data_IF_372417181628
#
_entry.id   IF_372417181628
#
_cell.length_a   1.000
_cell.length_b   1.000
_cell.length_c   1.000
_cell.angle_alpha   90.00
_cell.angle_beta   90.00
_cell.angle_gamma   90.00
#
_symmetry.space_group_name_H-M   'P 1'
#
loop_
_entity.id
_entity.type
_entity.pdbx_description
1 polymer ?
#
# COMPACT_ATOMS: atom_id res chain seq x y z
N UNK A 1 -14.96 -10.39 -16.01
CA UNK A 1 -14.53 -9.32 -15.35
C UNK A 1 -15.57 -8.07 -15.49
N UNK A 2 -15.53 -7.19 -14.65
CA UNK A 2 -16.13 -5.99 -14.45
C UNK A 2 -15.73 -5.22 -14.85
N UNK A 3 -16.24 -4.29 -16.17
CA UNK A 3 -15.83 -3.11 -16.72
C UNK A 3 -15.26 -2.15 -15.92
N UNK A 4 -15.03 -1.97 -14.49
CA UNK A 4 -14.38 -1.20 -13.71
C UNK A 4 -12.78 -1.68 -13.49
N UNK A 5 -12.76 -2.76 -14.07
CA UNK A 5 -11.19 -3.72 -13.80
C UNK A 5 -10.65 -3.85 -12.74
N UNK A 6 -11.62 -3.82 -11.31
CA UNK A 6 -11.72 -4.24 -10.14
C UNK A 6 -11.41 -5.91 -10.60
N UNK A 7 -10.15 -6.20 -10.13
CA UNK A 7 -9.58 -7.71 -10.09
C UNK A 7 -8.66 -7.94 -11.09
N UNK A 8 -8.31 -6.91 -11.47
CA UNK A 8 -6.43 -7.30 -12.26
C UNK A 8 -5.78 -6.89 -10.78
N UNK A 9 -4.83 -7.96 -10.71
CA UNK A 9 -3.62 -8.24 -9.62
C UNK A 9 -2.97 -7.21 -9.93
N UNK A 10 -2.59 -6.37 -9.12
CA UNK A 10 -0.81 -5.76 -9.01
C UNK A 10 -0.48 -5.81 -7.54
N UNK A 11 0.36 -6.63 -7.61
CA UNK A 11 1.38 -7.12 -6.44
C UNK A 11 2.15 -5.63 -6.10
N UNK A 12 2.33 -5.78 -4.53
CA UNK A 12 3.18 -4.78 -4.20
C UNK A 12 4.30 -5.23 -3.80
N UNK A 13 4.05 -6.52 -3.59
CA UNK A 13 5.68 -7.71 -3.52
C UNK A 13 5.38 -9.41 -3.95
N UNK A 14 6.40 -9.79 -4.40
CA UNK A 14 6.52 -10.79 -4.50
C UNK A 14 7.64 -11.63 -4.21
N UNK A 15 7.30 -13.02 -3.65
CA UNK A 15 8.32 -13.45 -2.56
C UNK A 15 7.90 -15.23 -3.57
N UNK A 16 9.41 -15.24 -3.49
CA UNK A 16 9.72 -16.91 -3.65
C UNK A 16 9.80 -17.49 -2.46
N UNK A 17 8.89 -18.70 -2.09
CA UNK A 17 9.05 -19.62 -1.06
C UNK A 17 8.85 -21.54 -1.55
N UNK A 18 10.09 -21.60 -1.35
CA UNK A 18 10.50 -22.79 -1.60
C UNK A 18 9.76 -23.70 -3.18
N UNK A 19 9.68 -22.54 -4.25
CA UNK A 19 9.80 -22.65 -5.39
C UNK A 19 8.56 -22.67 -5.97
N UNK A 20 7.18 -22.07 -4.66
CA UNK A 20 6.51 -21.48 -5.05
C UNK A 20 6.74 -20.00 -5.04
N UNK A 21 5.52 -19.12 -5.98
CA UNK A 21 5.33 -17.78 -5.98
C UNK A 21 4.43 -17.57 -4.95
N UNK A 22 4.60 -16.55 -3.49
CA UNK A 22 3.54 -15.74 -2.84
C UNK A 22 3.64 -14.51 -3.07
N UNK A 23 2.79 -13.70 -4.14
CA UNK A 23 2.48 -12.35 -4.28
C UNK A 23 1.46 -11.88 -3.13
N UNK A 24 1.62 -10.45 -3.01
CA UNK A 24 1.19 -9.66 -2.06
C UNK A 24 0.53 -8.62 -2.30
N UNK A 25 -0.76 -8.34 -2.43
CA UNK A 25 -1.36 -7.11 -2.98
C UNK A 25 -1.90 -6.36 -1.91
N UNK A 26 -2.46 -4.89 -2.27
CA UNK A 26 -2.89 -4.02 -1.71
C UNK A 26 -4.06 -2.95 -2.71
N UNK A 27 -5.26 -4.18 -2.37
CA UNK A 27 -6.50 -3.89 -3.21
C UNK A 27 -6.60 -2.56 -2.43
N UNK A 28 -7.21 -1.58 -3.54
CA UNK A 28 -7.71 -0.37 -3.33
C UNK A 28 -9.21 -0.18 -2.78
N UNK A 29 -9.72 -1.06 -2.99
CA UNK A 29 -11.25 -1.26 -2.87
C UNK A 29 -11.93 -0.35 -4.42
N UNK A 30 -13.12 -0.71 -4.52
CA UNK A 30 -13.85 -0.37 -5.89
C UNK A 30 -15.05 0.18 -5.56
N UNK A 31 -15.30 1.90 -5.83
CA UNK A 31 -16.55 2.64 -5.85
C UNK A 31 -17.75 2.33 -6.54
N UNK A 32 -17.30 1.06 -7.65
CA UNK A 32 -18.37 0.54 -8.65
C UNK A 32 -18.68 -0.71 -7.14
N UNK A 33 -17.80 -1.73 -6.99
CA UNK A 33 -18.09 -2.77 -6.98
C UNK A 33 -18.33 -2.70 -4.96
N UNK A 34 -18.31 -0.90 -4.43
CA UNK A 34 -18.50 -1.22 -3.09
C UNK A 34 -17.25 -2.05 -2.07
N UNK A 35 -16.35 -2.39 -2.80
CA UNK A 35 -15.30 -3.16 -1.84
C UNK A 35 -14.21 -2.19 -1.63
N UNK A 36 -14.11 -2.27 -0.22
CA UNK A 36 -13.09 -1.66 0.26
C UNK A 36 -11.43 -2.06 0.40
N UNK A 37 -10.68 -1.51 1.44
CA UNK A 37 -9.19 -1.84 1.27
C UNK A 37 -8.99 -3.69 1.32
N UNK A 38 -8.19 -4.26 0.81
CA UNK A 38 -8.43 -5.69 1.30
C UNK A 38 -6.83 -5.60 1.05
N UNK A 39 -6.39 -6.51 1.73
CA UNK A 39 -5.03 -7.88 1.78
C UNK A 39 -5.36 -8.52 1.00
N UNK A 40 -4.89 -9.01 0.07
CA UNK A 40 -4.37 -10.42 -0.89
C UNK A 40 -3.76 -11.18 -0.95
N UNK A 41 -3.42 -12.59 -0.26
CA UNK A 41 -2.11 -12.79 -0.67
C UNK A 41 -3.08 -14.10 -1.81
N UNK A 42 -2.05 -14.47 -2.85
CA UNK A 42 -2.32 -15.35 -3.51
C UNK A 42 -0.84 -16.36 -3.67
N UNK A 43 -1.08 -16.99 -3.46
CA UNK A 43 -0.15 -18.55 -3.83
C UNK A 43 -0.67 -19.12 -5.38
N UNK A 44 1.19 -19.21 -5.61
CA UNK A 44 1.05 -19.65 -7.42
C UNK A 44 2.26 -21.16 -6.99
N UNK A 45 1.98 -21.16 -7.92
CA UNK A 45 2.34 -23.14 -8.36
C UNK A 45 3.40 -22.33 -9.43
N UNK A 46 4.73 -22.74 -9.80
CA UNK A 46 5.70 -22.14 -10.77
C UNK A 46 5.32 -22.06 -12.22
N UNK A 47 3.90 -23.17 -12.46
CA UNK A 47 3.63 -22.52 -13.96
C UNK A 47 2.56 -21.91 -13.93
N UNK A 48 2.17 -21.05 -12.64
CA UNK A 48 0.36 -20.60 -12.86
C UNK A 48 1.15 -19.07 -12.69
N UNK A 49 2.54 -18.41 -12.98
CA UNK A 49 3.13 -17.09 -12.20
C UNK A 49 3.25 -16.12 -13.69
N UNK A 50 3.79 -17.04 -15.07
CA UNK A 50 3.93 -16.17 -15.79
C UNK A 50 3.42 -15.33 -16.50
N UNK A 51 1.81 -15.62 -16.91
CA UNK A 51 0.81 -14.81 -17.09
C UNK A 51 0.70 -13.48 -16.27
N UNK A 52 1.28 -13.28 -14.81
CA UNK A 52 0.99 -12.54 -14.39
C UNK A 52 2.07 -11.26 -13.55
N UNK A 53 3.32 -11.84 -13.51
CA UNK A 53 4.02 -11.38 -13.12
C UNK A 53 5.84 -12.11 -13.96
N UNK A 54 6.77 -10.74 -13.78
CA UNK A 54 7.98 -11.09 -14.34
C UNK A 54 8.68 -12.55 -13.02
N UNK A 55 9.28 -13.33 -13.56
CA UNK A 55 9.83 -13.98 -12.09
C UNK A 55 10.67 -13.68 -11.71
N UNK A 56 11.56 -12.46 -12.47
CA UNK A 56 13.10 -11.64 -12.05
C UNK A 56 12.45 -11.10 -10.56
N UNK A 57 11.43 -10.46 -10.60
CA UNK A 57 10.88 -9.67 -9.61
C UNK A 57 10.47 -9.98 -8.00
N UNK A 58 10.77 -11.91 -8.21
CA UNK A 58 10.70 -12.37 -6.95
C UNK A 58 12.20 -12.30 -6.08
N UNK A 59 11.44 -11.81 -4.87
CA UNK A 59 12.07 -11.62 -3.50
C UNK A 59 12.34 -12.98 -2.77
N UNK A 60 13.48 -13.64 -2.75
CA UNK A 60 13.37 -14.85 -2.15
C UNK A 60 13.77 -14.96 -0.47
N UNK A 61 12.33 -15.58 0.00
CA UNK A 61 12.49 -15.97 1.64
C UNK A 61 12.42 -17.25 2.35
N UNK A 62 13.62 -16.93 2.81
CA UNK A 62 14.47 -18.24 3.89
C UNK A 62 13.72 -17.79 4.79
N UNK A 63 12.83 -18.87 5.32
CA UNK A 63 12.12 -18.15 6.70
C UNK A 63 13.57 -18.56 7.68
N UNK A 64 13.79 -18.21 8.93
CA UNK A 64 14.54 -18.81 10.48
C UNK A 64 13.61 -19.74 11.17
N UNK A 65 13.57 -19.93 12.10
CA UNK A 65 13.16 -20.62 13.30
C UNK A 65 12.21 -20.46 13.74
N UNK A 66 11.68 -18.82 13.37
CA UNK A 66 10.67 -18.19 14.05
C UNK A 66 9.43 -17.59 12.66
N UNK A 67 10.26 -18.25 11.51
CA UNK A 67 9.40 -17.75 10.67
C UNK A 67 10.14 -16.08 9.33
N UNK A 68 9.26 -15.53 9.52
CA UNK A 68 9.94 -14.48 8.15
C UNK A 68 9.15 -13.23 8.44
N UNK A 69 9.01 -12.04 9.08
CA UNK A 69 8.14 -11.21 9.48
C UNK A 69 8.36 -9.92 7.77
N UNK A 70 6.82 -10.15 7.14
CA UNK A 70 6.93 -8.84 6.26
C UNK A 70 6.29 -7.62 6.45
N UNK A 71 6.69 -6.46 6.43
CA UNK A 71 5.97 -5.12 6.69
C UNK A 71 5.28 -4.88 5.50
N UNK A 72 4.05 -4.84 5.42
CA UNK A 72 3.29 -4.51 4.36
C UNK A 72 2.27 -3.03 5.20
N UNK A 73 2.82 -1.69 4.94
CA UNK A 73 1.89 -1.03 5.13
C UNK A 73 0.39 -0.35 4.27
N UNK A 74 -0.47 -0.30 5.25
CA UNK A 74 -1.81 0.27 4.68
C UNK A 74 -1.39 1.54 4.24
N UNK A 75 -0.28 2.81 4.82
CA UNK A 75 -0.19 4.34 4.28
C UNK A 75 1.24 3.96 4.17
N UNK A 76 1.65 3.75 2.97
CA UNK A 76 2.95 3.96 2.80
C UNK A 76 3.81 5.74 3.33
N UNK A 77 4.75 5.88 3.59
CA UNK A 77 6.08 7.10 3.75
C UNK A 77 5.09 7.95 2.65
N UNK A 78 5.20 7.53 1.58
CA UNK A 78 5.07 8.73 0.10
C UNK A 78 3.44 9.04 0.61
N UNK A 79 2.73 8.46 0.96
CA UNK A 79 1.22 8.68 0.82
C UNK A 79 0.82 9.80 2.39
N UNK A 80 1.69 9.16 2.98
CA UNK A 80 1.91 10.26 4.14
C UNK A 80 2.58 11.58 3.81
N UNK A 81 3.70 11.48 3.01
CA UNK A 81 4.54 12.93 2.62
C UNK A 81 3.76 13.47 1.57
N UNK A 82 2.93 13.12 0.89
CA UNK A 82 1.67 13.95 -0.15
C UNK A 82 0.74 14.77 0.60
N UNK A 83 -0.11 13.79 2.06
CA UNK A 83 -1.25 13.78 2.42
C UNK A 83 -0.67 15.84 2.91
N UNK A 84 0.69 15.64 3.81
CA UNK A 84 1.08 16.50 4.44
C UNK A 84 1.47 18.01 3.61
N UNK A 85 2.07 17.83 2.06
CA UNK A 85 1.90 18.92 1.43
C UNK A 85 0.64 19.44 1.21
N UNK A 86 -0.44 18.44 0.79
CA UNK A 86 -1.77 18.92 0.26
C UNK A 86 -2.38 19.39 1.70
N UNK A 87 -2.00 19.17 2.99
CA UNK A 87 -2.72 20.23 4.02
C UNK A 87 -1.38 21.19 4.73
N UNK A 88 -0.69 21.48 3.24
CA UNK A 88 0.77 22.98 4.14
C UNK A 88 1.00 22.59 5.19
N UNK A 89 1.57 21.56 5.68
CA UNK A 89 2.11 21.26 7.28
C UNK A 89 3.27 21.99 7.10
N UNK A 90 4.21 22.41 6.22
CA UNK A 90 5.08 23.03 6.41
C UNK A 90 5.02 24.48 6.89
N UNK A 91 3.69 24.93 6.25
CA UNK A 91 3.42 26.63 6.33
C UNK A 91 2.58 26.82 7.83
N UNK A 92 2.28 25.58 7.99
CA UNK A 92 1.11 25.64 9.27
C UNK A 92 2.02 25.82 11.03
N UNK A 93 3.51 24.70 10.70
CA UNK A 93 4.38 24.77 11.48
C UNK A 93 4.96 26.22 11.78
N UNK A 94 5.25 26.96 13.11
CA UNK A 94 6.10 28.06 13.96
C UNK A 94 5.42 29.34 14.00
N UNK A 95 6.02 30.20 13.26
CA UNK A 95 5.56 32.04 13.51
C UNK A 95 3.94 32.43 13.25
N UNK A 96 3.53 31.34 12.16
CA UNK A 96 2.05 31.78 12.10
C UNK A 96 0.64 30.73 12.49
N UNK A 97 1.02 29.40 13.23
CA UNK A 97 0.54 28.33 13.26
C UNK A 97 0.86 27.53 14.54
N UNK A 98 0.91 26.48 14.68
CA UNK A 98 1.22 25.54 15.54
C UNK A 98 2.31 25.66 16.02
N UNK A 99 3.05 25.27 17.85
CA UNK A 99 3.95 25.50 17.82
C UNK A 99 4.77 24.33 17.37
N UNK A 100 4.20 22.83 17.09
CA UNK A 100 5.22 21.57 17.02
C UNK A 100 4.16 20.94 16.14
N UNK A 101 4.82 20.26 15.53
CA UNK A 101 3.73 19.06 14.39
C UNK A 101 3.11 18.20 15.19
N UNK A 102 3.38 17.91 17.03
CA UNK A 102 2.34 17.20 17.53
C UNK A 102 1.48 17.86 17.75
N UNK A 103 1.17 18.77 18.22
CA UNK A 103 0.10 20.01 18.59
C UNK A 103 -1.22 20.01 17.05
N UNK A 104 -0.09 20.23 15.91
CA UNK A 104 -0.84 20.12 14.97
C UNK A 104 -1.83 18.69 14.55
N UNK A 105 -0.86 17.37 14.81
CA UNK A 105 -1.94 16.44 14.35
C UNK A 105 -2.54 15.88 15.98
N UNK A 106 -2.75 16.86 17.00
CA UNK A 106 -3.74 16.22 17.50
C UNK A 106 -5.09 17.23 17.00
N UNK A 107 -5.26 18.40 15.90
CA UNK A 107 -5.89 18.52 15.72
C UNK A 107 -6.49 18.03 14.41
N UNK A 108 -5.31 18.07 13.40
CA UNK A 108 -5.30 17.58 12.06
C UNK A 108 -5.43 15.71 12.09
N UNK A 109 -4.62 14.99 12.80
CA UNK A 109 -4.06 13.90 12.71
C UNK A 109 -5.00 12.97 11.80
N UNK A 110 -6.17 12.98 12.26
CA UNK A 110 -7.64 12.32 11.85
C UNK A 110 -7.44 12.70 10.16
N UNK A 111 -7.60 14.40 9.98
CA UNK A 111 -7.75 14.14 8.57
C UNK A 111 -6.48 13.78 7.51
N UNK A 112 -5.66 13.94 7.95
CA UNK A 112 -4.24 13.79 7.60
C UNK A 112 -4.34 11.93 7.31
N UNK A 113 -4.26 11.49 8.55
CA UNK A 113 -4.38 10.00 7.93
C UNK A 113 -5.56 9.49 7.11
N UNK A 114 -7.33 10.12 7.15
CA UNK A 114 -7.91 10.01 5.78
C UNK A 114 -7.44 10.03 4.65
N UNK A 115 -6.92 11.55 4.58
CA UNK A 115 -6.46 11.62 3.32
C UNK A 115 -4.86 11.13 2.48
N UNK A 116 -3.89 10.49 3.72
CA UNK A 116 -3.28 9.56 3.52
C UNK A 116 -3.33 8.46 2.60
N UNK A 117 -4.87 7.90 3.21
CA UNK A 117 -5.44 7.42 2.62
C UNK A 117 -6.27 7.20 1.29
N UNK A 118 -6.64 7.89 1.59
CA UNK A 118 -7.80 8.23 -0.13
C UNK A 118 -6.68 8.81 -0.93
N UNK A 119 -5.63 9.14 -1.04
CA UNK A 119 -4.52 8.98 -1.86
C UNK A 119 -3.75 7.71 -2.03
N UNK A 120 -3.76 7.02 -1.08
CA UNK A 120 -3.60 5.51 -1.58
C UNK A 120 -4.72 5.11 -2.37
N UNK A 121 -5.97 5.34 -2.23
CA UNK A 121 -6.72 4.50 -2.99
C UNK A 121 -7.16 4.49 -4.10
N UNK A 122 -6.73 6.38 -4.53
CA UNK A 122 -6.89 6.82 -6.16
C UNK A 122 -5.57 6.89 -6.71
N UNK A 123 -4.31 7.15 -6.38
CA UNK A 123 -3.10 7.11 -7.44
C UNK A 123 -3.25 5.72 -7.93
N UNK A 124 -2.86 5.63 -9.32
CA UNK A 124 -2.34 4.26 -9.76
C UNK A 124 -1.09 4.29 -9.74
N UNK A 125 -0.75 3.05 -9.17
CA UNK A 125 0.78 2.08 -8.48
C UNK A 125 1.04 2.41 -10.53
N UNK A 126 2.06 3.29 -10.33
CA UNK A 126 3.23 3.31 -11.34
C UNK A 126 3.93 2.04 -11.19
N UNK A 127 3.52 0.82 -11.14
CA UNK A 127 5.08 -0.46 -11.70
C UNK A 127 5.34 -0.37 -12.93
#
# INVERSE_FOLDING_TARGET
MGECGCGEMRPYRVFNVSGNTLATEIYRGCEYCGTGIAFCLYYFTPNGISDFFNPEDEEVLIPDEFGNMVEFPIISKEDLIKSAKQMELDEAIGDKGYESVTDWLEDNGLEFLQRALNIRLTEDSKL
#
